data_IF_221649212932
#
_entry.id   IF_221649212932
#
_cell.length_a   1.000
_cell.length_b   1.000
_cell.length_c   1.000
_cell.angle_alpha   90.00
_cell.angle_beta   90.00
_cell.angle_gamma   90.00
#
_symmetry.space_group_name_H-M   'P 1'
#
loop_
_entity.id
_entity.type
_entity.pdbx_description
1 polymer ?
#
# COMPACT_ATOMS: atom_id res chain seq x y z
N UNK A 1 24.35 8.39 22.55
CA UNK A 1 24.02 7.84 21.23
C UNK A 1 23.10 6.52 21.03
N UNK A 2 21.85 7.04 20.60
CA UNK A 2 20.52 6.10 21.02
C UNK A 2 20.35 5.92 19.59
N UNK A 3 20.37 4.51 19.58
CA UNK A 3 20.62 3.23 18.34
C UNK A 3 19.01 3.19 18.49
N UNK A 4 18.06 3.58 18.12
CA UNK A 4 16.37 3.36 17.85
C UNK A 4 16.49 2.45 16.98
N UNK A 5 15.88 0.98 17.02
CA UNK A 5 15.58 -0.20 16.78
C UNK A 5 14.04 -0.09 16.25
N UNK A 6 13.51 0.65 15.29
CA UNK A 6 11.87 0.69 15.05
C UNK A 6 11.95 -1.11 14.37
N UNK A 7 11.51 -2.03 15.32
CA UNK A 7 10.70 -2.88 15.30
C UNK A 7 9.27 -2.74 14.51
N UNK A 8 9.17 -2.42 13.21
CA UNK A 8 7.85 -2.61 12.66
C UNK A 8 7.65 -4.09 13.05
N UNK A 9 6.29 -4.25 13.63
CA UNK A 9 5.77 -5.71 14.11
C UNK A 9 5.03 -6.12 12.97
N UNK A 10 5.62 -6.34 12.28
CA UNK A 10 4.24 -7.29 11.02
C UNK A 10 3.56 -8.34 12.16
N UNK A 11 2.28 -8.06 11.66
CA UNK A 11 1.11 -8.81 12.58
C UNK A 11 -0.20 -9.49 11.95
N UNK A 12 0.71 -10.53 10.84
CA UNK A 12 -0.76 -11.48 10.94
C UNK A 12 -2.36 -10.86 10.54
N UNK A 13 -2.98 -11.00 9.54
CA UNK A 13 -4.20 -12.19 8.86
C UNK A 13 -5.22 -11.16 8.94
N UNK A 14 -5.92 -12.16 7.97
CA UNK A 14 -7.33 -12.41 7.59
C UNK A 14 -8.54 -13.26 8.02
N UNK A 15 -9.42 -13.15 8.99
CA UNK A 15 -10.69 -14.06 8.72
C UNK A 15 -11.57 -12.80 9.09
N UNK A 16 -12.69 -13.47 8.33
CA UNK A 16 -13.90 -13.17 8.34
C UNK A 16 -14.95 -11.96 7.56
N UNK A 17 -14.85 -11.60 6.71
CA UNK A 17 -15.96 -10.86 5.85
C UNK A 17 -16.24 -11.93 4.99
N UNK A 18 -17.57 -12.52 5.64
CA UNK A 18 -18.44 -13.00 4.28
C UNK A 18 -19.57 -11.76 3.83
N UNK A 19 -19.40 -11.80 2.32
CA UNK A 19 -20.64 -10.79 1.62
C UNK A 19 -20.81 -11.77 0.31
N UNK A 20 -22.62 -12.03 0.26
CA UNK A 20 -23.13 -12.40 -0.81
C UNK A 20 -22.85 -11.49 -2.22
N UNK A 21 -22.26 -12.13 -3.32
CA UNK A 21 -22.77 -12.01 -4.52
C UNK A 21 -23.36 -10.94 -5.84
N UNK A 22 -22.71 -10.00 -6.13
CA UNK A 22 -23.10 -9.89 -7.39
C UNK A 22 -21.73 -9.47 -8.27
N UNK A 23 -21.47 -10.05 -9.26
CA UNK A 23 -20.87 -10.25 -10.17
C UNK A 23 -19.69 -9.00 -10.65
N UNK A 24 -18.76 -9.59 -9.60
CA UNK A 24 -17.09 -8.86 -10.12
C UNK A 24 -16.40 -10.24 -10.60
N UNK A 25 -15.87 -10.50 -11.58
CA UNK A 25 -14.09 -11.28 -11.73
C UNK A 25 -14.13 -11.59 -11.12
N UNK A 26 -14.31 -13.00 -10.04
CA UNK A 26 -13.47 -13.26 -8.91
C UNK A 26 -11.90 -13.00 -9.03
N UNK A 27 -10.98 -12.46 -8.43
CA UNK A 27 -10.04 -12.88 -8.11
C UNK A 27 -9.96 -13.58 -6.96
N UNK A 28 -10.11 -14.92 -6.99
CA UNK A 28 -9.99 -15.89 -5.88
C UNK A 28 -8.93 -15.50 -4.96
N UNK A 29 -8.68 -15.36 -4.00
CA UNK A 29 -7.81 -15.24 -2.93
C UNK A 29 -6.94 -16.42 -2.74
N UNK A 30 -6.18 -16.48 -3.82
CA UNK A 30 -4.78 -17.61 -3.62
C UNK A 30 -3.76 -17.63 -2.21
N UNK A 31 -4.15 -16.60 -1.51
CA UNK A 31 -3.55 -16.32 -0.41
C UNK A 31 -4.36 -17.35 0.95
N UNK A 32 -5.33 -17.97 0.61
CA UNK A 32 -6.28 -18.32 1.67
C UNK A 32 -6.73 -20.01 1.82
N UNK A 33 -5.70 -20.79 1.27
CA UNK A 33 -5.96 -22.30 1.68
C UNK A 33 -4.79 -23.14 1.52
N UNK A 34 -3.92 -23.01 1.30
CA UNK A 34 -2.71 -24.19 1.14
C UNK A 34 -2.00 -23.68 2.84
N UNK A 35 -2.71 -24.77 3.81
CA UNK A 35 -1.82 -24.98 4.83
C UNK A 35 -0.18 -25.17 4.69
N UNK A 36 0.67 -24.92 5.32
CA UNK A 36 2.28 -25.01 4.96
C UNK A 36 2.83 -24.40 3.69
N UNK A 37 2.40 -24.15 3.18
CA UNK A 37 3.07 -22.91 2.13
C UNK A 37 3.72 -21.84 2.18
N UNK A 38 4.97 -21.13 2.71
CA UNK A 38 6.01 -20.35 2.92
C UNK A 38 5.35 -19.02 2.54
N UNK A 39 5.04 -17.43 2.71
CA UNK A 39 4.50 -16.23 2.59
C UNK A 39 5.16 -15.96 1.30
N UNK A 40 6.70 -16.05 1.25
CA UNK A 40 7.46 -16.25 0.32
C UNK A 40 7.13 -16.73 -1.06
N UNK A 41 6.45 -18.06 -1.12
CA UNK A 41 6.29 -18.55 -2.18
C UNK A 41 4.68 -18.20 -2.72
N UNK A 42 4.18 -17.87 -1.81
CA UNK A 42 2.73 -17.44 -2.32
C UNK A 42 2.80 -16.11 -2.79
N UNK A 43 3.73 -15.63 -2.54
CA UNK A 43 3.86 -13.94 -3.10
C UNK A 43 4.45 -13.54 -4.67
N UNK A 44 5.24 -14.74 -4.42
CA UNK A 44 6.03 -15.30 -5.83
C UNK A 44 5.28 -15.49 -7.19
N UNK A 45 4.34 -16.77 -6.75
CA UNK A 45 3.52 -17.10 -7.92
C UNK A 45 2.30 -16.07 -7.59
N UNK A 46 1.43 -15.14 -6.79
CA UNK A 46 1.25 -13.76 -6.71
C UNK A 46 1.67 -12.96 -8.09
N UNK A 47 3.11 -12.60 -7.79
CA UNK A 47 3.66 -11.94 -8.52
C UNK A 47 3.79 -12.41 -10.30
N UNK A 48 4.24 -13.44 -10.24
CA UNK A 48 4.49 -14.26 -11.40
C UNK A 48 2.90 -13.92 -12.02
N UNK A 49 1.54 -14.80 -11.19
CA UNK A 49 0.50 -14.57 -11.98
C UNK A 49 -0.01 -12.97 -12.58
N UNK A 50 0.39 -12.02 -12.04
CA UNK A 50 -0.16 -11.06 -12.39
C UNK A 50 0.92 -10.36 -13.68
N UNK A 51 2.32 -10.30 -13.71
CA UNK A 51 3.21 -9.67 -14.49
C UNK A 51 4.32 -10.99 -15.52
N UNK A 52 3.80 -12.32 -15.57
CA UNK A 52 4.88 -13.37 -15.67
C UNK A 52 6.19 -13.43 -15.43
N UNK A 53 6.45 -12.97 -14.34
CA UNK A 53 8.23 -12.77 -14.15
C UNK A 53 8.67 -12.08 -12.57
N UNK A 54 9.40 -12.86 -12.38
CA UNK A 54 9.52 -12.63 -10.48
C UNK A 54 10.96 -11.68 -10.78
N UNK A 55 10.69 -10.26 -10.91
CA UNK A 55 12.08 -9.46 -10.32
C UNK A 55 11.79 -8.14 -9.87
N UNK A 56 12.56 -7.23 -9.29
CA UNK A 56 11.55 -6.26 -8.73
C UNK A 56 11.07 -4.79 -9.61
N UNK A 57 11.35 -5.28 -11.05
CA UNK A 57 10.45 -4.53 -11.99
C UNK A 57 9.12 -5.15 -12.07
N UNK A 58 9.10 -6.27 -12.61
CA UNK A 58 7.35 -7.13 -11.67
C UNK A 58 6.60 -6.75 -10.63
N UNK A 59 7.48 -6.67 -9.50
CA UNK A 59 7.10 -6.15 -8.19
C UNK A 59 6.39 -4.69 -8.44
N UNK A 60 7.13 -3.64 -9.12
CA UNK A 60 6.85 -2.69 -8.97
C UNK A 60 5.58 -2.51 -9.73
N UNK A 61 5.42 -3.09 -10.90
CA UNK A 61 4.39 -3.16 -11.55
C UNK A 61 3.00 -4.22 -11.03
N UNK A 62 3.38 -5.00 -10.11
CA UNK A 62 2.40 -5.25 -9.32
C UNK A 62 2.12 -4.47 -8.39
N UNK A 63 2.71 -3.88 -7.79
CA UNK A 63 2.24 -2.35 -6.72
C UNK A 63 1.07 -1.73 -7.19
N UNK A 64 1.13 -1.28 -8.79
CA UNK A 64 0.34 -0.41 -9.10
C UNK A 64 -0.93 -1.08 -9.47
N UNK A 65 -0.58 -2.42 -9.94
CA UNK A 65 -2.01 -3.19 -10.08
C UNK A 65 -2.90 -3.81 -9.04
N UNK A 66 -2.72 -3.88 -7.91
CA UNK A 66 -2.97 -3.75 -6.66
C UNK A 66 -3.72 -2.64 -5.85
N UNK A 67 -2.55 -1.63 -6.12
CA UNK A 67 -3.07 -0.96 -5.98
C UNK A 67 -4.56 0.72 -6.07
N UNK A 68 -4.78 0.11 -7.79
CA UNK A 68 -5.64 0.57 -8.05
C UNK A 68 -6.81 -0.05 -8.19
N UNK A 69 -6.62 -1.78 -7.67
CA UNK A 69 -8.07 -2.72 -7.04
C UNK A 69 -7.88 -2.34 -5.84
N UNK A 70 -7.45 -1.29 -5.16
CA UNK A 70 -7.77 -1.20 -3.92
C UNK A 70 -7.20 -1.89 -2.63
N UNK A 71 -6.25 -3.28 -3.75
CA UNK A 71 -5.46 -4.34 -2.78
C UNK A 71 -4.32 -3.57 -1.82
N UNK A 72 -4.16 -2.54 -1.20
CA UNK A 72 -3.31 -2.12 -0.53
C UNK A 72 -2.21 -2.60 0.36
N UNK A 73 -2.91 -4.24 0.81
CA UNK A 73 -1.99 -4.96 1.53
C UNK A 73 -1.49 -5.37 0.87
N UNK A 74 -1.88 -5.87 -0.13
CA UNK A 74 -1.24 -6.89 -1.44
C UNK A 74 -0.12 -6.10 -2.00
N UNK A 75 -0.65 -4.95 -2.57
CA UNK A 75 0.57 -3.93 -3.13
C UNK A 75 1.50 -3.41 -2.11
N UNK A 76 1.38 -3.37 -0.62
CA UNK A 76 2.61 -3.00 0.21
C UNK A 76 3.65 -4.33 -0.09
N UNK A 77 2.75 -5.68 0.27
CA UNK A 77 3.67 -6.58 0.51
C UNK A 77 4.75 -7.05 -0.66
N UNK A 78 4.11 -6.87 -1.67
CA UNK A 78 4.64 -7.09 -3.78
C UNK A 78 5.46 -6.24 -3.24
N UNK A 79 6.01 -5.06 -3.33
CA UNK A 79 6.78 -4.28 -3.16
C UNK A 79 8.15 -4.31 -2.05
N UNK A 80 7.42 -4.45 -0.38
CA UNK A 80 8.58 -4.87 0.59
C UNK A 80 8.92 -6.05 -0.02
N UNK A 81 8.53 -6.99 -0.56
CA UNK A 81 9.32 -8.17 -0.88
C UNK A 81 10.48 -7.76 -2.15
N UNK A 82 10.38 -6.79 -2.76
CA UNK A 82 11.74 -6.76 -3.79
C UNK A 82 12.24 -5.73 -2.91
N UNK A 83 11.97 -4.66 -2.05
CA UNK A 83 12.72 -3.75 -0.82
C UNK A 83 13.82 -4.49 -0.32
N UNK A 84 13.24 -5.42 0.06
CA UNK A 84 13.80 -6.75 1.09
C UNK A 84 15.47 -6.73 0.42
N UNK A 85 16.02 -7.37 -1.15
CA UNK A 85 16.55 -7.87 -1.76
C UNK A 85 17.13 -6.74 -2.18
N UNK A 86 16.84 -5.54 -2.17
CA UNK A 86 17.77 -4.18 -3.06
C UNK A 86 18.65 -3.46 -2.03
N UNK A 87 19.52 -3.24 -2.56
CA UNK A 87 20.76 -2.70 -1.82
C UNK A 87 19.98 -0.79 -1.45
N UNK A 88 20.72 -0.03 -0.60
CA UNK A 88 20.47 0.71 0.39
C UNK A 88 20.08 1.88 -0.18
N UNK A 89 20.83 2.19 -1.18
CA UNK A 89 20.89 2.98 -1.97
C UNK A 89 19.67 3.44 -2.83
N UNK A 90 19.23 2.27 -3.49
CA UNK A 90 17.78 2.35 -4.15
C UNK A 90 16.36 1.95 -3.24
N UNK A 91 16.81 1.47 -2.09
CA UNK A 91 15.41 0.78 -1.39
C UNK A 91 14.84 2.16 -0.47
N UNK A 92 15.14 3.58 -0.70
CA UNK A 92 14.82 4.54 0.25
C UNK A 92 13.62 5.14 -0.97
N UNK A 93 13.59 4.94 -2.34
CA UNK A 93 11.73 5.09 -3.27
C UNK A 93 10.72 3.82 -2.89
N UNK A 94 11.48 2.80 -2.77
CA UNK A 94 10.51 1.54 -2.65
C UNK A 94 9.44 1.83 -1.55
N UNK A 95 10.57 1.85 -0.31
CA UNK A 95 10.38 2.16 1.25
C UNK A 95 9.20 3.25 0.90
N UNK A 96 9.12 4.80 0.57
CA UNK A 96 7.98 5.40 0.14
C UNK A 96 7.08 5.23 -0.09
N UNK A 97 6.85 4.28 -1.56
CA UNK A 97 5.64 3.82 -1.84
C UNK A 97 5.13 2.43 -0.82
N UNK A 98 5.96 2.16 -0.37
CA UNK A 98 5.24 0.84 0.68
C UNK A 98 4.59 1.50 2.08
N UNK A 99 5.17 2.84 2.33
CA UNK A 99 4.65 3.33 3.03
C UNK A 99 3.28 3.83 2.76
N UNK A 100 3.18 4.66 1.62
CA UNK A 100 2.30 5.13 1.00
C UNK A 100 0.95 4.17 0.77
N UNK A 101 1.08 2.99 -0.01
CA UNK A 101 -0.14 1.57 0.63
C UNK A 101 -0.46 1.55 2.20
N UNK A 102 0.89 1.40 3.04
CA UNK A 102 0.22 0.63 4.34
C UNK A 102 -0.73 1.83 4.99
N UNK A 103 -0.22 3.46 4.32
CA UNK A 103 -1.53 4.36 5.33
C UNK A 103 -2.54 4.13 4.92
N UNK A 104 -2.77 3.48 3.33
CA UNK A 104 -3.98 2.98 3.42
C UNK A 104 -4.80 2.05 3.40
N UNK A 105 -3.89 0.80 3.80
CA UNK A 105 -4.40 -0.40 4.56
C UNK A 105 -4.47 -0.06 5.79
N UNK A 106 -4.39 1.35 6.71
CA UNK A 106 -4.65 1.44 7.66
C UNK A 106 -5.91 2.45 7.60
N UNK A 107 -6.31 2.92 6.83
CA UNK A 107 -8.00 3.60 6.55
C UNK A 107 -8.59 2.33 6.08
N UNK A 108 -8.48 1.98 5.41
CA UNK A 108 -9.11 0.45 4.73
C UNK A 108 -9.67 -0.34 6.19
N UNK A 109 -8.70 -0.72 6.98
CA UNK A 109 -9.25 -1.58 8.22
C UNK A 109 -9.94 -1.18 8.94
N UNK A 110 -9.73 1.03 9.55
CA UNK A 110 -10.61 1.60 9.87
C UNK A 110 -11.75 1.54 9.73
N UNK A 111 -11.60 1.70 8.07
CA UNK A 111 -13.27 1.76 7.79
C UNK A 111 -14.38 1.10 7.72
N UNK A 112 -13.35 -0.24 7.43
CA UNK A 112 -14.25 -1.98 7.31
C UNK A 112 -14.78 -2.16 8.75
N UNK A 113 -13.80 -1.53 9.90
CA UNK A 113 -14.25 -2.06 11.10
C UNK A 113 -14.12 -0.88 12.08
N UNK A 114 -14.72 0.00 12.27
CA UNK A 114 -14.65 1.43 13.16
C UNK A 114 -14.88 1.37 14.16
N UNK A 115 -15.66 0.45 15.09
CA UNK A 115 -15.84 -0.16 16.19
C UNK A 115 -14.61 -0.75 16.71
N UNK A 116 -14.00 -1.85 15.95
CA UNK A 116 -12.98 -2.77 16.50
C UNK A 116 -11.56 -2.18 17.40
N UNK A 117 -11.47 -2.57 18.51
CA UNK A 117 -10.27 -2.08 19.50
C UNK A 117 -9.14 -1.98 19.09
N UNK A 118 -8.68 -2.85 18.15
CA UNK A 118 -7.82 -2.63 17.19
C UNK A 118 -7.51 -2.03 15.78
N UNK A 119 -8.91 -1.62 15.63
CA UNK A 119 -8.91 -0.92 14.16
C UNK A 119 -9.30 0.69 14.39
N UNK A 120 -10.20 0.60 15.36
CA UNK A 120 -10.89 2.28 16.05
C UNK A 120 -9.39 3.31 15.79
N UNK A 121 -8.40 2.69 16.05
CA UNK A 121 -6.98 4.07 16.21
C UNK A 121 -6.22 4.07 15.23
N UNK A 122 -6.43 3.76 13.95
CA UNK A 122 -5.64 3.91 12.65
C UNK A 122 -5.55 5.06 11.99
N UNK A 123 -6.69 5.96 12.51
CA UNK A 123 -5.94 6.87 11.44
C UNK A 123 -4.61 7.66 11.96
N UNK A 124 -4.43 7.77 13.32
CA UNK A 124 -2.89 7.77 13.20
C UNK A 124 -1.92 7.34 12.79
N UNK A 125 -1.75 6.14 12.96
CA UNK A 125 -0.79 5.26 12.37
C UNK A 125 -0.76 5.67 10.58
N UNK A 126 -2.14 5.81 9.68
CA UNK A 126 -2.43 5.87 8.67
C UNK A 126 -1.44 7.72 8.50
N UNK A 127 -1.75 8.87 9.17
CA UNK A 127 -1.25 9.80 8.94
C UNK A 127 0.54 9.99 9.23
N UNK A 128 0.89 8.74 10.37
CA UNK A 128 2.19 9.23 10.73
C UNK A 128 3.22 7.72 8.89
N UNK A 129 2.42 7.04 8.45
CA UNK A 129 2.61 6.37 7.11
C UNK A 129 2.70 7.69 6.01
N UNK A 130 1.96 8.23 5.52
CA UNK A 130 1.99 9.41 4.65
C UNK A 130 2.70 10.47 5.12
N UNK A 131 3.05 10.93 6.01
CA UNK A 131 4.33 11.80 6.72
C UNK A 131 5.83 11.12 6.18
N UNK A 132 6.12 9.76 6.62
CA UNK A 132 7.04 8.84 5.89
C UNK A 132 7.28 8.72 4.43
N UNK A 133 5.99 8.47 3.95
CA UNK A 133 6.24 8.41 2.05
C UNK A 133 6.53 9.26 1.82
N UNK A 134 5.93 11.02 2.44
CA UNK A 134 6.51 12.23 1.42
C UNK A 134 7.97 12.22 2.12
N UNK A 135 8.45 11.96 3.14
CA UNK A 135 9.87 12.46 3.45
C UNK A 135 10.75 11.65 2.49
N UNK A 136 10.28 10.12 1.84
CA UNK A 136 11.36 9.34 1.82
C UNK A 136 10.82 9.73 0.20
N UNK A 137 9.84 9.90 -0.53
CA UNK A 137 9.69 10.41 -2.10
C UNK A 137 10.24 11.71 -2.31
N UNK A 138 10.16 12.57 -1.43
CA UNK A 138 10.57 14.18 -1.91
C UNK A 138 11.95 14.15 -2.65
N UNK A 139 12.94 12.82 -2.14
CA UNK A 139 14.49 13.45 -3.46
C UNK A 139 14.11 12.63 -4.54
N UNK A 140 13.01 12.60 -4.85
CA UNK A 140 13.03 11.64 -6.49
C UNK A 140 11.95 12.56 -6.99
N UNK A 141 11.46 13.61 -6.78
CA UNK A 141 10.75 14.86 -7.41
C UNK A 141 11.55 15.23 -8.61
N UNK A 142 10.50 15.70 -9.82
CA UNK A 142 9.16 15.28 -9.66
C UNK A 142 8.70 14.17 -10.40
N UNK A 143 9.60 13.43 -10.86
CA UNK A 143 9.32 12.23 -11.82
C UNK A 143 10.73 11.24 -11.43
N UNK A 144 10.14 9.81 -10.78
CA UNK A 144 11.17 8.62 -10.92
C UNK A 144 10.58 7.42 -11.21
N UNK A 145 11.54 6.75 -12.24
CA UNK A 145 10.24 5.21 -12.67
C UNK A 145 9.52 5.50 -13.35
N UNK A 146 8.86 6.67 -13.81
CA UNK A 146 7.88 6.56 -14.83
C UNK A 146 6.63 6.69 -13.79
N UNK A 147 6.95 7.39 -12.38
CA UNK A 147 6.18 7.66 -11.28
C UNK A 147 6.24 9.41 -11.74
N UNK A 148 5.03 10.07 -11.67
CA UNK A 148 4.86 11.36 -11.05
C UNK A 148 4.73 11.47 -9.73
N UNK A 149 5.90 11.73 -8.94
CA UNK A 149 6.35 11.53 -7.36
C UNK A 149 5.47 12.50 -6.94
N UNK A 150 5.71 14.18 -7.66
CA UNK A 150 4.73 15.57 -6.94
C UNK A 150 3.36 15.16 -7.20
N UNK A 151 2.74 13.85 -7.53
CA UNK A 151 1.47 13.34 -7.50
C UNK A 151 0.95 12.88 -6.09
N UNK A 152 1.98 11.82 -6.14
CA UNK A 152 1.79 11.23 -4.82
C UNK A 152 2.64 12.10 -3.50
N UNK A 153 3.11 12.90 -3.27
CA UNK A 153 3.27 13.83 -2.74
C UNK A 153 2.09 14.81 -2.40
N UNK A 154 1.49 15.36 -3.32
CA UNK A 154 -0.08 16.06 -3.31
C UNK A 154 -0.98 15.37 -2.89
N UNK A 155 -1.28 13.85 -2.95
CA UNK A 155 -2.01 12.90 -2.23
C UNK A 155 -1.34 12.70 -1.11
N UNK A 156 -0.42 12.62 -0.44
CA UNK A 156 0.07 12.73 1.39
C UNK A 156 -0.11 13.56 2.17
N UNK A 157 -0.33 15.02 1.07
CA UNK A 157 -0.59 16.04 1.98
C UNK A 157 -2.25 16.23 2.02
N UNK A 158 -2.99 16.29 1.12
CA UNK A 158 -4.08 15.33 1.21
C UNK A 158 -5.34 14.95 2.18
N UNK A 159 -4.22 14.06 2.20
CA UNK A 159 -4.57 12.55 3.03
C UNK A 159 -4.50 12.58 4.63
N UNK A 160 -3.64 13.28 4.46
CA UNK A 160 -2.73 13.84 6.52
C UNK A 160 -3.96 15.40 6.35
N UNK A 161 -3.95 16.12 6.10
CA UNK A 161 -4.68 17.34 6.23
C UNK A 161 -5.94 17.00 6.34
N UNK A 162 -6.75 15.79 5.60
CA UNK A 162 -8.07 15.70 6.07
C UNK A 162 -8.19 15.10 6.97
N UNK A 163 -7.47 14.06 7.67
CA UNK A 163 -7.31 13.16 8.67
C UNK A 163 -6.98 14.02 9.90
N UNK A 164 -6.28 15.30 9.84
CA UNK A 164 -5.90 16.09 10.98
C UNK A 164 -6.96 17.17 10.81
N UNK A 165 -7.79 18.05 10.08
CA UNK A 165 -9.15 18.87 10.21
C UNK A 165 -10.11 17.72 10.57
N UNK A 166 -10.28 16.74 10.31
CA UNK A 166 -10.80 15.90 11.56
C UNK A 166 -10.72 15.48 12.68
N UNK A 167 -9.86 16.32 13.27
CA UNK A 167 -8.74 15.86 14.59
C UNK A 167 -8.97 14.48 14.87
N UNK A 168 -8.45 13.77 13.86
CA UNK A 168 -8.80 12.50 13.90
C UNK A 168 -9.91 11.60 14.07
N UNK A 169 -11.53 12.06 14.12
CA UNK A 169 -12.48 11.66 14.12
C UNK A 169 -12.97 11.22 12.91
N UNK A 170 -12.88 11.51 11.28
CA UNK A 170 -13.24 11.08 10.29
C UNK A 170 -11.95 10.55 9.23
N UNK A 171 -12.20 9.31 9.03
CA UNK A 171 -11.78 8.71 7.94
C UNK A 171 -12.02 9.13 6.27
N UNK A 172 -10.93 10.27 5.99
CA UNK A 172 -10.97 10.30 4.67
C UNK A 172 -11.20 9.47 3.23
N UNK A 173 -10.78 8.09 3.19
CA UNK A 173 -10.82 6.91 2.56
C UNK A 173 -12.48 6.60 2.50
N UNK A 174 -12.80 6.41 1.35
CA UNK A 174 -13.91 5.85 1.02
C UNK A 174 -13.93 4.59 -0.41
N UNK A 175 -14.17 3.64 -0.56
CA UNK A 175 -13.76 2.91 -1.81
C UNK A 175 -14.41 3.20 -3.23
N UNK A 176 -15.11 3.97 -3.16
CA UNK A 176 -15.62 4.95 -4.19
C UNK A 176 -15.07 5.85 -4.92
N UNK A 177 -14.68 6.75 -4.04
CA UNK A 177 -13.40 7.76 -4.13
C UNK A 177 -12.05 7.27 -3.99
N UNK A 178 -11.87 5.63 -4.04
CA UNK A 178 -10.20 5.60 -3.93
C UNK A 178 -9.33 5.92 -5.04
N UNK A 179 -7.85 6.45 -4.50
CA UNK A 179 -7.16 6.97 -5.23
C UNK A 179 -6.35 5.68 -6.11
N UNK A 180 -6.20 6.38 -7.24
CA UNK A 180 -5.67 5.21 -8.27
C UNK A 180 -4.63 5.97 -9.35
N UNK A 181 -3.59 5.43 -9.35
CA UNK A 181 -2.86 5.49 -10.61
C UNK A 181 -2.91 5.32 -11.92
N UNK A 182 -3.24 6.55 -12.70
CA UNK A 182 -3.68 6.30 -13.77
C UNK A 182 -1.92 6.51 -15.13
N UNK A 183 -2.17 5.93 -16.05
CA UNK A 183 -0.68 6.10 -17.12
C UNK A 183 -1.64 7.01 -18.28
N UNK A 184 -0.57 8.20 -18.41
CA UNK A 184 -0.86 8.54 -19.58
C UNK A 184 0.59 9.37 -20.28
N UNK A 185 0.63 9.37 -21.20
CA UNK A 185 1.93 9.06 -22.50
C UNK A 185 2.93 7.93 -21.25
N UNK A 186 2.56 7.18 -20.59
CA UNK A 186 3.95 6.34 -20.29
C UNK A 186 4.47 6.79 -18.55
N UNK A 187 3.65 7.85 -18.31
CA UNK A 187 3.73 8.42 -16.65
C UNK A 187 3.38 8.15 -15.87
N UNK A 188 2.75 7.82 -15.04
CA UNK A 188 1.98 7.16 -13.85
C UNK A 188 1.65 8.42 -12.44
N UNK A 189 0.08 9.05 -12.40
CA UNK A 189 0.33 9.94 -12.23
C UNK A 189 -1.26 9.64 -11.06
N UNK A 190 -1.09 9.85 -9.70
CA UNK A 190 -2.04 9.77 -8.86
C UNK A 190 -3.05 10.52 -9.18
N UNK A 191 -4.42 10.17 -9.28
CA UNK A 191 -5.44 10.89 -9.04
C UNK A 191 -5.97 10.33 -7.76
N UNK A 192 -6.64 11.37 -7.09
CA UNK A 192 -7.29 11.55 -5.85
C UNK A 192 -8.89 11.70 -6.43
#
# INVERSE_FOLDING_TARGET
>A
MIGGRFKITQIFWLRSIGISRTAVVTFTPLIDNAFGMNKSLRLEEFIKSLTGSINAKSCYQAYFLCFNEAHYYQAHDVLEYAWLRMPEEKATFFKGLIQFAGAFVHLQKQYLRPHHYKFKGRLRPAKQLFWLAAKNLQPYCPKYLQLQVNSVLVGCECFEGKIMASGYQLNPWRPETAPVFLDHNGLRSLRL
#
